data_IF_975094148610
#
_entry.id   IF_975094148610
#
_cell.length_a   1.000
_cell.length_b   1.000
_cell.length_c   1.000
_cell.angle_alpha   90.00
_cell.angle_beta   90.00
_cell.angle_gamma   90.00
#
_symmetry.space_group_name_H-M   'P 1'
#
loop_
_entity.id
_entity.type
_entity.pdbx_description
1 polymer ?
#
# COMPACT_ATOMS: atom_id res chain seq x y z
N UNK A 1 -16.83 -5.27 -14.63
CA UNK A 1 -15.82 -5.37 -14.21
C UNK A 1 -14.54 -4.25 -14.25
N UNK A 2 -14.79 -3.00 -14.12
CA UNK A 2 -13.84 -2.26 -14.13
C UNK A 2 -12.19 -2.39 -13.59
N UNK A 3 -11.58 -2.53 -14.19
CA UNK A 3 -9.90 -3.00 -14.07
C UNK A 3 -9.07 -2.07 -13.40
N UNK A 4 -8.53 -2.61 -12.29
CA UNK A 4 -7.77 -1.74 -11.16
C UNK A 4 -6.89 -0.67 -11.84
N UNK A 5 -6.72 0.34 -11.41
CA UNK A 5 -5.97 0.95 -11.81
C UNK A 5 -4.68 1.78 -11.08
N UNK A 6 -3.12 1.85 -11.36
CA UNK A 6 -2.29 2.06 -10.58
C UNK A 6 -1.58 2.64 -11.00
N UNK A 7 -1.41 3.99 -9.93
CA UNK A 7 -0.44 5.51 -9.85
C UNK A 7 0.29 5.03 -9.27
N UNK A 8 1.87 5.03 -9.98
CA UNK A 8 2.66 5.18 -8.73
C UNK A 8 3.02 7.13 -8.10
N UNK A 9 3.05 6.81 -7.16
CA UNK A 9 3.61 7.80 -6.41
C UNK A 9 4.87 8.26 -6.44
N UNK A 10 5.63 9.71 -6.30
CA UNK A 10 6.81 10.26 -7.17
C UNK A 10 7.86 10.26 -5.96
N UNK A 11 6.94 9.35 -4.67
CA UNK A 11 7.97 9.91 -3.25
C UNK A 11 9.19 8.73 -2.97
N UNK A 12 9.00 7.88 -3.91
CA UNK A 12 9.69 6.67 -3.33
C UNK A 12 10.22 6.29 -4.78
N UNK A 13 11.89 6.59 -4.92
CA UNK A 13 12.09 5.45 -6.30
C UNK A 13 12.62 4.55 -6.47
N UNK A 14 12.80 3.57 -7.21
CA UNK A 14 13.21 2.52 -7.62
C UNK A 14 13.04 1.54 -6.33
N UNK A 15 13.36 0.63 -6.41
CA UNK A 15 13.31 -0.70 -5.71
C UNK A 15 13.98 -1.01 -4.40
N UNK A 16 13.25 -1.49 -3.51
CA UNK A 16 13.26 -1.23 -2.03
C UNK A 16 13.39 -3.23 -1.66
N UNK A 17 13.64 -3.45 -0.84
CA UNK A 17 13.72 -4.31 0.11
C UNK A 17 13.08 -4.26 1.48
N UNK A 18 11.85 -5.04 1.80
CA UNK A 18 11.34 -4.65 3.29
C UNK A 18 12.21 -5.01 4.43
N UNK A 19 12.80 -4.10 5.29
CA UNK A 19 13.40 -4.54 6.30
C UNK A 19 12.73 -4.54 7.67
N UNK A 20 11.65 -3.99 8.21
CA UNK A 20 10.88 -3.71 9.13
C UNK A 20 9.15 -3.13 9.01
N UNK A 21 8.18 -4.20 9.50
CA UNK A 21 7.22 -3.50 9.43
C UNK A 21 6.67 -3.41 11.29
N UNK A 22 6.15 -2.69 11.41
CA UNK A 22 5.52 -2.56 13.08
C UNK A 22 4.45 -1.94 13.23
N UNK A 23 3.50 -2.46 13.81
CA UNK A 23 1.82 -1.84 14.26
C UNK A 23 0.93 -1.93 15.47
N UNK A 24 0.98 -0.88 16.01
CA UNK A 24 0.83 0.23 17.54
C UNK A 24 -0.77 -0.35 17.45
N UNK A 25 -1.73 -1.40 17.02
CA UNK A 25 -2.84 -0.98 16.41
C UNK A 25 -3.61 -0.04 16.01
N UNK A 26 -2.83 1.22 15.56
CA UNK A 26 -3.49 2.41 14.92
C UNK A 26 -2.57 2.65 14.11
N UNK A 27 -1.32 1.94 13.79
CA UNK A 27 -0.52 3.16 12.82
C UNK A 27 0.40 2.00 12.50
N UNK A 28 0.46 2.04 11.19
CA UNK A 28 1.57 1.12 10.62
C UNK A 28 2.87 1.56 10.08
N UNK A 29 4.00 1.43 10.48
CA UNK A 29 5.31 1.75 10.24
C UNK A 29 5.81 0.25 9.29
N UNK A 30 5.85 0.79 8.19
CA UNK A 30 7.46 0.02 7.38
C UNK A 30 8.48 0.67 7.01
N UNK A 31 9.38 -0.11 7.19
CA UNK A 31 10.88 0.61 7.00
C UNK A 31 11.49 -0.45 5.27
N UNK A 32 12.25 0.51 5.16
CA UNK A 32 12.29 -0.34 3.35
C UNK A 32 13.79 0.06 3.33
N UNK A 33 14.80 -0.56 2.81
CA UNK A 33 15.95 -0.29 2.47
C UNK A 33 15.91 -0.08 0.88
N UNK A 34 16.19 0.97 0.65
CA UNK A 34 16.82 1.50 -0.79
C UNK A 34 17.69 1.12 -1.36
N UNK A 35 17.52 -0.01 -2.47
CA UNK A 35 18.97 0.10 -3.40
C UNK A 35 19.44 1.17 -4.07
N UNK A 36 18.67 2.20 -4.84
CA UNK A 36 18.93 3.42 -5.25
C UNK A 36 19.35 4.34 -4.28
N UNK A 37 18.72 5.02 -3.36
CA UNK A 37 19.27 5.68 -1.75
C UNK A 37 20.64 5.20 -1.23
N UNK A 38 20.47 4.07 -1.13
CA UNK A 38 21.29 3.30 -0.23
C UNK A 38 21.34 3.39 1.09
N UNK A 39 20.19 3.92 1.94
CA UNK A 39 19.54 4.26 3.11
C UNK A 39 18.35 3.50 3.27
N UNK A 40 17.92 3.24 4.54
CA UNK A 40 16.53 3.05 4.92
C UNK A 40 15.93 3.75 4.73
N UNK A 41 14.24 3.83 4.38
CA UNK A 41 13.03 5.07 3.83
C UNK A 41 12.30 4.52 5.24
N UNK A 42 11.50 4.97 6.21
CA UNK A 42 10.49 5.01 6.84
C UNK A 42 9.04 5.70 6.23
N UNK A 43 7.97 4.42 5.83
CA UNK A 43 7.05 4.96 5.58
C UNK A 43 6.17 4.52 6.65
N UNK A 44 5.13 5.64 7.01
CA UNK A 44 4.23 5.75 8.42
C UNK A 44 2.98 5.63 7.72
N UNK A 45 1.67 4.71 7.97
CA UNK A 45 0.89 5.19 7.42
C UNK A 45 -0.05 5.52 8.74
N UNK A 46 -1.02 6.58 8.93
CA UNK A 46 -1.50 6.55 10.40
C UNK A 46 -2.76 6.62 10.47
N UNK A 47 -3.42 5.70 11.38
CA UNK A 47 -4.84 5.16 11.60
C UNK A 47 -4.98 4.95 10.57
N UNK A 48 -4.79 3.90 10.51
CA UNK A 48 -5.09 2.42 8.90
C UNK A 48 -6.38 1.41 9.17
N UNK A 49 -7.28 1.47 8.33
CA UNK A 49 -8.41 0.59 8.45
C UNK A 49 -8.00 -1.21 8.58
N UNK A 50 -6.93 -1.30 7.46
CA UNK A 50 -6.40 -2.69 7.63
C UNK A 50 -5.35 -2.93 6.43
N UNK A 51 -4.47 -3.82 6.89
CA UNK A 51 -3.36 -4.40 5.85
C UNK A 51 -3.21 -5.51 6.10
N UNK A 52 -2.36 -5.60 4.80
CA UNK A 52 -1.74 -7.33 4.72
C UNK A 52 -0.91 -7.17 3.90
N UNK A 53 0.32 -8.45 4.10
CA UNK A 53 1.53 -8.71 3.66
C UNK A 53 1.68 -9.97 2.77
N UNK A 54 1.35 -10.13 1.23
CA UNK A 54 1.39 -10.72 0.79
C UNK A 54 2.43 -11.47 -0.25
N UNK A 55 3.02 -12.42 0.07
CA UNK A 55 3.99 -12.99 -0.83
C UNK A 55 4.06 -13.29 -2.52
N UNK A 56 2.96 -12.58 -3.11
CA UNK A 56 2.48 -12.43 -4.31
C UNK A 56 3.70 -11.95 -5.44
N UNK A 57 4.64 -12.77 -5.76
CA UNK A 57 5.52 -12.41 -6.51
C UNK A 57 4.83 -12.82 -7.92
N UNK A 58 4.01 -13.33 -8.50
CA UNK A 58 2.94 -13.87 -9.46
C UNK A 58 2.27 -12.61 -9.51
N UNK A 59 1.79 -11.20 -8.97
CA UNK A 59 1.16 -10.03 -9.09
C UNK A 59 2.16 -8.96 -10.16
N UNK A 60 3.43 -9.50 -9.55
CA UNK A 60 5.03 -9.09 -10.25
C UNK A 60 4.11 -9.39 -11.78
N UNK A 61 4.05 -10.33 -12.24
CA UNK A 61 3.46 -10.25 -13.58
C UNK A 61 3.00 -9.58 -14.37
N UNK A 62 1.78 -9.44 -13.47
CA UNK A 62 0.77 -8.10 -14.28
C UNK A 62 1.04 -6.91 -14.11
N UNK A 63 2.09 -6.42 -12.96
CA UNK A 63 3.15 -5.18 -13.17
C UNK A 63 4.38 -5.38 -13.61
N UNK A 64 4.98 -6.26 -14.62
CA UNK A 64 5.56 -6.24 -15.24
C UNK A 64 5.64 -5.53 -16.71
N UNK A 65 4.46 -6.24 -17.27
CA UNK A 65 3.84 -5.79 -18.42
C UNK A 65 2.80 -4.09 -18.18
N UNK A 66 3.33 -3.83 -16.90
CA UNK A 66 2.91 -2.02 -16.63
C UNK A 66 4.18 -1.34 -16.59
N UNK A 67 4.80 -0.88 -17.90
CA UNK A 67 5.91 -0.51 -18.31
C UNK A 67 7.02 0.84 -17.37
N UNK A 68 5.94 1.24 -16.54
CA UNK A 68 6.71 2.50 -16.37
C UNK A 68 6.87 2.66 -14.81
N UNK A 69 5.95 2.11 -14.19
CA UNK A 69 5.71 1.97 -12.11
C UNK A 69 7.44 2.32 -11.80
N UNK A 70 8.26 2.98 -11.77
CA UNK A 70 9.35 2.76 -11.03
C UNK A 70 9.73 3.30 -9.54
N UNK A 71 8.33 2.62 -8.71
CA UNK A 71 8.04 3.34 -7.77
C UNK A 71 8.06 2.56 -6.80
N UNK A 72 8.25 2.93 -5.56
CA UNK A 72 7.53 1.41 -4.74
C UNK A 72 6.09 1.88 -4.06
N UNK A 73 5.85 2.90 -3.75
CA UNK A 73 4.72 3.13 -2.91
C UNK A 73 3.68 3.59 -4.47
N UNK A 74 2.44 3.43 -4.71
CA UNK A 74 1.35 3.06 -5.58
C UNK A 74 -0.23 3.48 -4.68
N UNK A 75 -1.24 4.15 -5.29
CA UNK A 75 -2.18 4.48 -5.05
C UNK A 75 -2.98 3.41 -6.18
N UNK A 76 -4.08 2.50 -5.70
CA UNK A 76 -4.79 1.81 -6.54
C UNK A 76 -6.09 2.08 -6.41
N UNK A 77 -6.83 2.28 -7.32
CA UNK A 77 -7.98 2.57 -7.76
C UNK A 77 -8.49 1.23 -8.32
N UNK A 78 -10.21 1.22 -8.43
CA UNK A 78 -10.91 0.10 -8.42
C UNK A 78 -10.14 -1.45 -7.83
N UNK A 79 -10.02 -1.16 -6.91
CA UNK A 79 -9.11 -2.20 -5.87
C UNK A 79 -10.60 -3.42 -5.64
N UNK A 80 -9.62 -4.56 -6.56
CA UNK A 80 -10.50 -5.71 -5.64
C UNK A 80 -10.19 -6.06 -4.32
N UNK A 81 -9.11 -5.92 -3.60
CA UNK A 81 -8.66 -6.25 -2.21
C UNK A 81 -10.36 -4.96 -1.49
N UNK A 82 -10.22 -3.63 -2.15
CA UNK A 82 -10.88 -3.24 -0.80
C UNK A 82 -12.90 -3.98 -1.47
N UNK A 83 -13.08 -3.92 -2.52
CA UNK A 83 -14.45 -4.58 -2.89
C UNK A 83 -14.24 -5.81 -2.04
N UNK A 84 -13.20 -6.65 -1.66
CA UNK A 84 -13.34 -8.17 -1.29
C UNK A 84 -13.83 -7.53 0.31
N UNK A 85 -12.75 -6.56 0.94
CA UNK A 85 -13.44 -5.87 2.38
C UNK A 85 -14.88 -5.57 2.37
N UNK A 86 -15.10 -4.69 1.60
CA UNK A 86 -16.73 -4.04 1.45
C UNK A 86 -17.53 -5.44 1.57
N UNK A 87 -17.19 -6.67 0.67
CA UNK A 87 -18.17 -7.95 0.21
C UNK A 87 -18.20 -8.85 1.66
N UNK A 88 -16.96 -9.11 1.81
CA UNK A 88 -16.73 -9.87 3.29
C UNK A 88 -17.15 -9.39 4.46
N UNK A 89 -17.12 -8.28 5.09
CA UNK A 89 -17.39 -7.48 6.65
C UNK A 89 -17.95 -5.99 6.55
N UNK A 90 -17.08 -5.48 6.11
CA UNK A 90 -17.51 -3.45 6.14
C UNK A 90 -19.14 -3.60 6.24
N UNK A 91 -19.73 -3.79 4.85
CA UNK A 91 -21.60 -3.91 5.00
C UNK A 91 -22.09 -4.63 6.02
N UNK A 92 -21.44 -5.84 6.59
CA UNK A 92 -21.77 -6.43 7.39
C UNK A 92 -22.04 -5.73 9.41
N UNK A 93 -20.76 -5.24 9.22
CA UNK A 93 -20.20 -4.02 10.42
C UNK A 93 -20.72 -2.59 10.78
N UNK A 94 -20.95 -2.41 9.57
CA UNK A 94 -21.14 -0.75 9.78
C UNK A 94 -22.36 -0.21 8.38
N UNK A 95 -23.09 -0.88 8.49
CA UNK A 95 -24.49 -1.12 7.93
C UNK A 95 -24.73 0.51 6.64
N UNK A 96 -23.28 0.02 6.19
CA UNK A 96 -23.03 1.08 5.04
C UNK A 96 -21.78 0.89 4.13
N UNK A 97 -21.27 1.44 3.18
CA UNK A 97 -19.85 1.61 2.63
C UNK A 97 -18.97 2.80 3.07
N UNK A 98 -18.34 2.34 3.76
CA UNK A 98 -16.47 3.64 4.25
C UNK A 98 -16.12 3.34 2.83
N UNK A 99 -15.46 5.13 2.95
CA UNK A 99 -14.63 6.16 2.38
C UNK A 99 -12.96 5.25 2.52
N UNK A 100 -12.85 4.21 1.39
CA UNK A 100 -11.64 3.64 1.65
C UNK A 100 -10.93 3.46 0.57
N UNK A 101 -9.56 4.05 0.46
CA UNK A 101 -8.61 4.29 -0.21
C UNK A 101 -7.82 3.06 0.35
N UNK A 102 -6.99 3.01 -1.21
CA UNK A 102 -5.87 1.76 -1.15
C UNK A 102 -4.90 2.13 -1.75
N UNK A 103 -3.59 1.88 -0.40
CA UNK A 103 -1.95 2.02 -1.42
C UNK A 103 -1.54 0.87 -1.09
N UNK A 104 -0.43 0.56 -2.25
CA UNK A 104 0.51 -0.60 -2.06
C UNK A 104 1.62 -0.66 -1.89
N UNK A 105 2.83 -0.74 -0.99
CA UNK A 105 4.36 -0.68 -1.07
C UNK A 105 4.49 -1.88 -1.50
N UNK A 106 5.24 -2.16 -3.12
CA UNK A 106 5.66 -3.00 -3.51
C UNK A 106 7.52 -2.94 -3.41
N UNK A 107 7.85 -4.13 -2.73
CA UNK A 107 9.33 -4.32 -2.52
C UNK A 107 9.57 -5.36 -3.60
N UNK A 108 10.72 -5.81 -3.32
CA UNK A 108 11.57 -7.04 -4.49
C UNK A 108 11.15 -8.52 -3.66
N UNK A 109 10.37 -8.86 -2.57
CA UNK A 109 9.52 -9.59 -2.01
C UNK A 109 8.40 -9.95 -1.97
N UNK A 110 7.56 -8.18 -0.81
CA UNK A 110 6.44 -8.33 -0.95
C UNK A 110 5.47 -7.42 -1.05
N UNK A 111 4.30 -7.39 -1.47
CA UNK A 111 3.48 -6.42 -1.71
C UNK A 111 2.50 -6.66 0.14
N UNK A 112 2.47 -5.05 0.48
CA UNK A 112 1.92 -4.69 1.33
C UNK A 112 0.79 -3.82 0.93
N UNK A 113 -0.56 -4.56 0.95
CA UNK A 113 -2.20 -3.69 0.83
C UNK A 113 -2.10 -3.03 1.64
N UNK A 114 -2.24 -1.79 2.05
CA UNK A 114 -2.73 -0.82 3.24
C UNK A 114 -4.13 -0.23 2.78
N UNK A 115 -4.83 -0.09 3.35
CA UNK A 115 -6.97 0.31 3.42
C UNK A 115 -6.48 1.34 4.21
N UNK A 116 -6.93 2.77 3.92
CA UNK A 116 -6.86 4.20 4.80
C UNK A 116 -8.46 4.68 4.54
N UNK A 117 -8.59 4.89 5.95
CA UNK A 117 -9.72 5.60 5.95
C UNK A 117 -9.61 7.53 5.32
N UNK A 118 -10.99 7.97 5.95
CA UNK A 118 -10.40 9.92 4.96
C UNK A 118 -9.28 10.63 6.08
N UNK A 119 -9.72 9.94 7.17
CA UNK A 119 -8.80 10.80 7.94
C UNK A 119 -7.44 10.31 8.34
N UNK A 120 -7.22 9.14 7.87
CA UNK A 120 -5.72 8.61 7.61
C UNK A 120 -4.58 9.46 7.22
N UNK A 121 -3.43 8.96 7.27
CA UNK A 121 -2.52 10.04 6.69
C UNK A 121 -1.05 9.49 6.30
N UNK A 122 -0.62 9.55 5.33
CA UNK A 122 0.83 9.22 4.97
C UNK A 122 1.79 9.54 5.18
N UNK A 123 2.86 9.13 5.96
CA UNK A 123 4.08 9.98 6.01
C UNK A 123 5.74 9.52 5.52
N UNK A 124 6.69 10.27 4.96
CA UNK A 124 7.91 9.62 4.29
C UNK A 124 8.63 9.94 4.69
N UNK A 125 9.56 9.70 5.93
CA UNK A 125 11.05 10.01 6.78
C UNK A 125 10.22 11.18 7.60
N UNK A 126 9.24 11.06 8.12
CA UNK A 126 8.52 12.30 8.35
C UNK A 126 7.29 13.48 8.11
N UNK A 127 7.49 13.17 6.77
CA UNK A 127 7.08 14.27 5.94
C UNK A 127 5.71 13.55 5.36
N UNK A 128 4.73 14.34 5.62
CA UNK A 128 3.13 14.13 5.25
C UNK A 128 2.82 14.43 3.60
N UNK A 129 2.34 13.62 2.71
CA UNK A 129 2.08 13.18 1.92
C UNK A 129 0.68 13.46 0.87
#
# INVERSE_FOLDING_TARGET
MLKEKWTSLPYIAGECSLSKIEYDSTNLLVELDSFLENRTIKVCFENIFSYRVTLEHFRWANFRYAPQTSSTLIKVENSNYIKWLEEAGVKLLYDSTLDISHYMLQTTEHIIDVALLAESSISIDGNII
#
